data_IF_177056165747
#
_entry.id   IF_177056165747
#
_cell.length_a   1.000
_cell.length_b   1.000
_cell.length_c   1.000
_cell.angle_alpha   90.00
_cell.angle_beta   90.00
_cell.angle_gamma   90.00
#
_symmetry.space_group_name_H-M   'P 1'
#
loop_
_entity.id
_entity.type
_entity.pdbx_description
1 polymer ?
#
# COMPACT_ATOMS: atom_id res chain seq x y z
N UNK A 1 -7.42 -7.06 -8.74
CA UNK A 1 -6.27 -7.76 -7.22
C UNK A 1 -5.15 -6.91 -6.79
N UNK A 2 -5.83 -5.54 -6.98
CA UNK A 2 -4.35 -4.32 -6.43
C UNK A 2 -4.48 -4.25 -4.95
N UNK A 3 -5.32 -5.03 -4.15
CA UNK A 3 -5.23 -5.34 -2.25
C UNK A 3 -4.11 -6.41 -1.81
N UNK A 4 -3.78 -6.93 -2.57
CA UNK A 4 -2.59 -7.96 -2.21
C UNK A 4 -1.38 -7.80 -2.45
N UNK A 5 -0.94 -6.56 -3.22
CA UNK A 5 0.35 -5.69 -3.61
C UNK A 5 0.51 -5.04 -2.24
N UNK A 6 -0.56 -4.19 -1.81
CA UNK A 6 -0.61 -3.55 -0.38
C UNK A 6 -0.44 -3.92 1.16
N UNK A 7 -0.54 -5.76 0.53
CA UNK A 7 -0.30 -6.54 2.21
C UNK A 7 1.51 -7.08 2.22
N UNK A 8 1.94 -6.44 1.03
CA UNK A 8 3.11 -6.97 0.97
C UNK A 8 4.04 -6.56 2.47
N UNK A 9 4.11 -4.91 2.58
CA UNK A 9 5.14 -4.27 3.51
C UNK A 9 3.91 -4.41 4.72
N UNK A 10 3.36 -5.01 4.90
CA UNK A 10 2.59 -5.85 6.22
C UNK A 10 3.20 -7.35 6.83
N UNK A 11 2.90 -7.52 5.74
CA UNK A 11 3.37 -9.42 5.52
C UNK A 11 5.48 -8.83 6.36
N UNK A 12 5.96 -8.41 5.34
CA UNK A 12 7.64 -7.81 5.62
C UNK A 12 7.46 -7.42 7.05
N UNK A 13 7.01 -6.29 7.64
CA UNK A 13 7.19 -6.15 8.72
C UNK A 13 7.22 -7.08 10.08
N UNK A 14 5.77 -7.89 9.68
CA UNK A 14 5.62 -8.86 10.88
C UNK A 14 6.69 -9.74 10.92
N UNK A 15 7.70 -10.05 9.28
CA UNK A 15 8.42 -11.09 9.38
C UNK A 15 9.86 -10.30 10.11
N UNK A 16 10.40 -9.37 9.78
CA UNK A 16 11.20 -7.95 10.44
C UNK A 16 11.05 -8.24 12.00
N UNK A 17 9.97 -7.87 12.25
CA UNK A 17 9.44 -7.31 13.93
C UNK A 17 9.80 -8.37 14.82
N UNK A 18 9.83 -10.08 14.23
CA UNK A 18 10.06 -10.94 14.98
C UNK A 18 11.72 -11.48 15.18
N UNK A 19 12.27 -10.57 14.56
CA UNK A 19 14.03 -10.84 14.03
C UNK A 19 14.39 -10.13 14.82
N UNK A 20 14.09 -8.83 14.52
CA UNK A 20 14.96 -7.29 15.18
C UNK A 20 13.95 -5.82 16.19
N UNK A 21 12.97 -6.37 16.29
CA UNK A 21 11.91 -5.76 16.73
C UNK A 21 11.26 -4.70 16.56
N UNK A 22 10.43 -4.05 16.77
CA UNK A 22 9.74 -2.91 16.30
C UNK A 22 10.27 -1.68 15.39
N UNK A 23 11.96 -1.15 15.90
CA UNK A 23 12.76 0.11 15.00
C UNK A 23 13.20 -0.44 13.90
N UNK A 24 13.27 -1.38 13.41
CA UNK A 24 13.94 -2.24 12.29
C UNK A 24 12.95 -2.63 10.95
N UNK A 25 11.74 -3.15 12.20
CA UNK A 25 10.80 -3.40 11.66
C UNK A 25 9.84 -1.94 10.67
N UNK A 26 9.59 -0.87 11.53
CA UNK A 26 9.05 0.14 10.70
C UNK A 26 9.81 0.74 9.89
N UNK A 27 11.40 0.99 10.48
CA UNK A 27 11.99 1.60 8.52
C UNK A 27 12.11 0.77 7.89
N UNK A 28 12.20 -0.80 7.69
CA UNK A 28 12.14 -1.73 6.81
C UNK A 28 10.50 -1.08 6.11
N UNK A 29 9.49 -1.41 6.81
CA UNK A 29 8.06 -0.72 6.30
C UNK A 29 7.96 0.37 5.73
N UNK A 30 8.81 1.56 6.13
CA UNK A 30 8.97 2.46 5.17
C UNK A 30 9.51 2.69 3.85
N UNK A 31 10.75 1.54 3.68
CA UNK A 31 11.32 1.24 2.55
C UNK A 31 10.34 0.59 1.60
N UNK A 32 9.72 -0.86 2.24
CA UNK A 32 8.82 -1.59 1.58
C UNK A 32 7.72 -0.46 0.92
N UNK A 33 7.08 0.40 1.54
CA UNK A 33 6.12 1.36 0.81
C UNK A 33 6.41 2.15 -0.06
N UNK A 34 8.04 2.83 -0.13
CA UNK A 34 8.48 3.53 -1.16
C UNK A 34 8.52 2.80 -2.42
N UNK A 35 9.26 1.55 -2.25
CA UNK A 35 9.42 0.93 -2.97
C UNK A 35 8.41 0.65 -4.10
N UNK A 36 6.99 0.42 -3.28
CA UNK A 36 5.73 -0.25 -3.73
C UNK A 36 4.78 1.18 -4.45
N UNK A 37 5.11 2.42 -4.15
CA UNK A 37 4.94 3.51 -4.81
C UNK A 37 5.71 3.53 -6.13
N UNK A 38 6.57 3.10 -6.28
CA UNK A 38 7.43 3.12 -7.51
C UNK A 38 6.76 1.95 -8.03
N UNK A 39 6.81 0.67 -8.08
CA UNK A 39 6.40 -0.65 -8.56
C UNK A 39 5.38 -0.43 -9.26
N UNK A 40 4.14 0.40 -8.18
CA UNK A 40 2.86 0.96 -9.01
C UNK A 40 2.94 1.80 -10.01
N UNK A 41 3.69 2.83 -10.09
CA UNK A 41 3.66 3.99 -11.09
C UNK A 41 4.42 2.91 -12.19
N UNK A 42 5.05 2.17 -12.54
CA UNK A 42 5.87 1.07 -13.07
C UNK A 42 4.52 0.17 -14.07
N UNK A 43 3.35 -0.34 -12.97
CA UNK A 43 2.24 -1.58 -13.35
C UNK A 43 1.61 -0.38 -13.87
N UNK A 44 1.04 0.81 -13.25
CA UNK A 44 -0.35 1.27 -13.35
C UNK A 44 -0.36 2.15 -14.92
N UNK A 45 0.66 2.34 -15.93
CA UNK A 45 0.64 2.78 -16.68
C UNK A 45 0.33 2.21 -18.20
N UNK A 46 -0.91 1.13 -18.00
CA UNK A 46 -1.09 0.15 -18.72
C UNK A 46 -2.85 -0.04 -18.44
N UNK A 47 -3.75 0.55 -17.84
CA UNK A 47 -4.71 -0.01 -17.19
C UNK A 47 -5.72 1.03 -17.00
N UNK A 48 -6.24 1.26 -18.67
CA UNK A 48 -6.85 2.39 -18.84
C UNK A 48 -9.23 2.45 -18.36
N UNK A 49 -9.03 0.89 -17.79
CA UNK A 49 -10.44 0.51 -18.22
C UNK A 49 -11.38 0.35 -16.86
N UNK A 50 -10.25 -0.09 -15.87
CA UNK A 50 -10.91 -0.52 -14.52
C UNK A 50 -10.91 0.05 -13.90
N UNK A 51 -10.63 1.78 -13.83
CA UNK A 51 -10.78 2.49 -12.61
C UNK A 51 -11.97 3.45 -12.35
N UNK A 52 -12.98 3.43 -13.43
CA UNK A 52 -14.23 4.04 -12.82
C UNK A 52 -15.12 3.83 -11.62
N UNK A 53 -15.19 2.42 -11.38
CA UNK A 53 -15.82 1.85 -10.25
C UNK A 53 -15.34 2.32 -9.04
N UNK A 54 -13.75 1.67 -9.16
CA UNK A 54 -13.14 1.76 -7.69
C UNK A 54 -12.80 3.87 -7.47
N UNK A 55 -13.09 4.95 -8.29
CA UNK A 55 -12.93 6.52 -8.32
C UNK A 55 -14.36 6.97 -7.49
N UNK A 56 -15.50 6.06 -7.76
CA UNK A 56 -16.79 6.08 -6.55
C UNK A 56 -16.94 5.65 -5.27
N UNK A 57 -16.22 4.86 -4.85
CA UNK A 57 -16.57 4.45 -3.60
C UNK A 57 -14.96 4.91 -3.01
N UNK A 58 -13.65 5.38 -3.45
CA UNK A 58 -12.65 5.56 -3.13
C UNK A 58 -12.67 7.23 -2.50
N UNK A 59 -13.68 7.91 -3.49
CA UNK A 59 -14.21 9.05 -2.88
C UNK A 59 -15.00 9.10 -1.69
N UNK A 60 -15.72 8.07 -1.52
CA UNK A 60 -16.29 7.67 0.06
C UNK A 60 -15.14 7.48 1.19
N UNK A 61 -14.31 6.92 0.52
CA UNK A 61 -13.22 6.30 1.34
C UNK A 61 -12.01 7.36 2.16
N UNK A 62 -11.83 8.35 0.82
CA UNK A 62 -11.35 9.69 1.19
C UNK A 62 -12.12 10.53 2.38
N UNK A 63 -13.47 10.67 1.97
CA UNK A 63 -14.24 11.32 2.76
C UNK A 63 -14.67 11.13 4.50
N UNK A 64 -13.89 9.38 4.68
CA UNK A 64 -14.07 8.86 5.76
C UNK A 64 -12.64 9.29 6.95
N UNK A 65 -11.32 9.54 6.03
CA UNK A 65 -10.40 9.75 6.18
C UNK A 65 -9.92 11.59 6.72
N UNK A 66 -10.77 11.97 6.07
CA UNK A 66 -11.16 13.52 6.39
C UNK A 66 -11.96 13.83 7.91
N UNK A 67 -12.79 12.92 8.31
CA UNK A 67 -13.32 12.72 9.34
C UNK A 67 -12.69 12.38 10.62
N UNK A 68 -11.41 12.00 10.20
CA UNK A 68 -10.58 11.78 11.84
C UNK A 68 -9.08 12.20 11.86
#
# INVERSE_FOLDING_TARGET
>A
MKQLLEFIPLILFFVVYKMSGIQMASIALVIATIVQMIALKMLYGKIEKTANYYGWLGGLFRLTECLF
#
